data_IF_428777020993
#
_entry.id   IF_428777020993
#
_cell.length_a   1.000
_cell.length_b   1.000
_cell.length_c   1.000
_cell.angle_alpha   90.00
_cell.angle_beta   90.00
_cell.angle_gamma   90.00
#
_symmetry.space_group_name_H-M   'P 1'
#
loop_
_entity.id
_entity.type
_entity.pdbx_description
1 polymer ?
#
# COMPACT_ATOMS: atom_id res chain seq x y z
N UNK A 1 -8.71 4.64 -27.45
CA UNK A 1 -7.59 5.27 -26.75
C UNK A 1 -7.48 5.15 -25.33
N UNK A 2 -6.33 4.18 -24.72
CA UNK A 2 -6.46 4.52 -23.18
C UNK A 2 -6.17 5.92 -22.31
N UNK A 3 -6.98 6.31 -21.58
CA UNK A 3 -6.50 7.73 -20.91
C UNK A 3 -5.89 7.25 -19.41
N UNK A 4 -4.45 7.29 -19.27
CA UNK A 4 -3.72 6.89 -18.34
C UNK A 4 -4.03 7.79 -17.26
N UNK A 5 -3.92 8.94 -17.70
CA UNK A 5 -4.60 9.47 -16.29
C UNK A 5 -5.52 9.34 -15.87
N UNK A 6 -6.47 8.70 -16.38
CA UNK A 6 -7.77 8.47 -15.78
C UNK A 6 -7.37 7.03 -14.73
N UNK A 7 -7.08 6.30 -15.46
CA UNK A 7 -7.04 4.95 -14.94
C UNK A 7 -5.73 5.19 -13.58
N UNK A 8 -4.70 6.04 -13.32
CA UNK A 8 -3.86 6.13 -12.30
C UNK A 8 -4.71 7.17 -11.63
N UNK A 9 -5.09 7.87 -11.63
CA UNK A 9 -6.43 8.73 -10.54
C UNK A 9 -7.07 7.25 -9.66
N UNK A 10 -8.09 6.62 -10.33
CA UNK A 10 -8.54 5.55 -10.71
C UNK A 10 -8.44 4.79 -9.06
N UNK A 11 -6.60 3.79 -9.30
CA UNK A 11 -6.09 3.15 -8.63
C UNK A 11 -5.80 4.18 -7.54
N UNK A 12 -5.09 5.31 -7.33
CA UNK A 12 -5.19 6.11 -6.20
C UNK A 12 -6.18 6.36 -5.11
N UNK A 13 -7.91 6.31 -5.78
CA UNK A 13 -8.93 6.76 -5.47
C UNK A 13 -8.77 5.57 -4.21
N UNK A 14 -8.72 3.74 -4.58
CA UNK A 14 -8.90 2.97 -4.14
C UNK A 14 -8.10 2.83 -3.23
N UNK A 15 -6.68 3.46 -3.61
CA UNK A 15 -5.61 2.93 -2.50
C UNK A 15 -5.93 4.01 -1.12
N UNK A 16 -6.56 5.17 -1.06
CA UNK A 16 -7.43 6.11 -0.30
C UNK A 16 -8.49 5.83 0.48
N UNK A 17 -9.29 4.65 -0.22
CA UNK A 17 -10.26 4.13 0.29
C UNK A 17 -9.78 2.82 1.39
N UNK A 18 -8.90 1.91 1.06
CA UNK A 18 -8.71 0.73 1.43
C UNK A 18 -7.71 1.76 2.63
N UNK A 19 -7.00 2.94 2.97
CA UNK A 19 -5.89 3.56 3.97
C UNK A 19 -7.22 3.98 4.92
N UNK A 20 -8.39 4.65 4.55
CA UNK A 20 -9.42 4.82 5.85
C UNK A 20 -10.07 3.74 6.31
N UNK A 21 -10.34 2.56 5.62
CA UNK A 21 -11.21 1.77 6.53
C UNK A 21 -9.94 0.79 6.87
N UNK A 22 -8.45 0.41 6.83
CA UNK A 22 -7.39 -0.19 6.84
C UNK A 22 -7.49 -0.20 8.40
N UNK A 23 -7.41 -1.52 9.29
CA UNK A 23 -7.27 -1.76 10.68
C UNK A 23 -6.12 -1.11 11.19
N UNK A 24 -4.64 -1.21 10.88
CA UNK A 24 -3.88 -0.78 11.58
C UNK A 24 -3.63 0.28 11.14
N UNK A 25 -3.63 1.29 11.84
CA UNK A 25 -3.03 2.55 11.41
C UNK A 25 -1.65 3.29 10.87
N UNK A 26 -0.85 2.42 11.86
CA UNK A 26 0.63 2.31 11.06
C UNK A 26 0.85 2.04 9.58
N UNK A 27 0.29 1.05 9.37
CA UNK A 27 0.51 0.66 8.13
C UNK A 27 -0.47 1.09 7.08
N UNK A 28 -1.28 2.12 7.85
CA UNK A 28 -2.36 2.66 6.66
C UNK A 28 -1.63 3.74 6.50
N UNK A 29 -0.90 4.58 7.44
CA UNK A 29 -0.03 5.69 7.13
C UNK A 29 0.96 5.55 6.01
N UNK A 30 1.71 4.25 6.15
CA UNK A 30 3.09 3.85 5.42
C UNK A 30 2.27 3.35 3.92
N UNK A 31 1.11 3.03 3.67
CA UNK A 31 0.16 2.84 2.06
C UNK A 31 0.24 3.94 2.07
N UNK A 32 -0.43 5.09 2.66
CA UNK A 32 -0.84 6.39 1.82
C UNK A 32 0.51 7.17 1.29
N UNK A 33 1.50 7.31 2.80
CA UNK A 33 3.06 7.62 1.81
C UNK A 33 3.73 7.17 0.56
N UNK A 34 3.55 6.25 0.42
CA UNK A 34 3.96 5.23 -0.60
C UNK A 34 3.63 5.52 -1.67
N UNK A 35 2.42 5.41 -1.76
CA UNK A 35 1.10 5.62 -2.75
C UNK A 35 1.48 7.05 -3.20
N UNK A 36 1.53 8.28 -2.76
CA UNK A 36 1.62 9.35 -3.06
C UNK A 36 3.24 9.62 -3.53
N UNK A 37 4.23 8.94 -2.62
CA UNK A 37 5.34 8.91 -3.14
C UNK A 37 6.27 8.24 -4.66
N UNK A 38 5.46 7.02 -4.58
CA UNK A 38 5.21 6.80 -6.31
C UNK A 38 4.41 7.13 -7.57
N UNK A 39 3.55 7.91 -6.87
CA UNK A 39 2.83 8.67 -7.60
C UNK A 39 4.01 10.01 -8.41
N UNK A 40 4.82 10.53 -7.52
CA UNK A 40 5.39 11.64 -7.36
C UNK A 40 6.97 11.49 -8.14
N UNK A 41 7.59 10.41 -8.06
CA UNK A 41 8.02 9.71 -8.98
C UNK A 41 8.01 9.27 -10.12
N UNK A 42 6.74 8.91 -10.39
CA UNK A 42 6.65 8.23 -11.78
C UNK A 42 6.07 9.32 -13.13
N UNK A 43 5.47 10.41 -12.15
CA UNK A 43 4.75 11.59 -12.82
C UNK A 43 4.77 11.87 -13.93
N UNK A 44 6.03 11.99 -14.63
CA UNK A 44 7.00 12.04 -16.03
C UNK A 44 6.49 10.96 -16.73
N UNK A 45 6.62 9.61 -16.35
CA UNK A 45 6.64 8.71 -17.12
C UNK A 45 5.74 8.83 -18.80
N UNK A 46 6.19 8.21 -19.52
CA UNK A 46 5.09 8.42 -20.46
C UNK A 46 5.11 7.16 -21.71
N UNK A 47 5.88 6.36 -21.46
CA UNK A 47 5.59 4.77 -22.01
C UNK A 47 4.92 4.41 -21.51
N UNK A 48 3.73 4.37 -21.85
CA UNK A 48 2.70 3.28 -21.56
C UNK A 48 2.68 1.99 -21.46
N UNK A 49 3.68 1.06 -21.64
CA UNK A 49 4.26 -0.16 -21.36
C UNK A 49 4.48 -0.04 -19.85
N UNK A 50 5.35 0.87 -19.25
CA UNK A 50 5.98 1.18 -17.98
C UNK A 50 4.66 1.85 -17.18
N UNK A 51 3.68 2.84 -17.20
CA UNK A 51 2.57 3.54 -16.82
C UNK A 51 1.47 1.78 -16.92
N UNK A 52 1.60 0.90 -17.70
CA UNK A 52 0.69 0.24 -17.64
C UNK A 52 1.24 -0.82 -16.31
N UNK A 53 2.49 -1.47 -16.56
CA UNK A 53 2.99 -2.43 -15.50
C UNK A 53 2.95 -1.13 -14.28
N UNK A 54 3.09 -0.36 -13.82
CA UNK A 54 3.10 0.65 -12.94
C UNK A 54 1.61 0.05 -12.36
N UNK A 55 0.62 0.35 -12.77
CA UNK A 55 -0.79 0.10 -12.62
C UNK A 55 -1.32 -1.42 -12.31
N UNK A 56 -0.41 -2.71 -13.20
CA UNK A 56 -0.51 -3.75 -12.86
C UNK A 56 0.10 -3.97 -11.19
N UNK A 57 1.18 -3.57 -11.27
CA UNK A 57 1.56 -3.73 -9.81
C UNK A 57 1.32 -2.95 -8.69
N UNK A 58 0.27 -2.16 -8.84
CA UNK A 58 -0.44 -1.07 -8.01
C UNK A 58 -1.81 -1.85 -7.75
N UNK A 59 -2.25 -2.38 -8.48
CA UNK A 59 -3.69 -3.18 -8.26
C UNK A 59 -2.85 -4.65 -7.68
N UNK A 60 -2.10 -5.17 -8.06
CA UNK A 60 -1.76 -6.32 -6.93
C UNK A 60 -1.29 -5.97 -5.79
N UNK A 61 -0.78 -4.96 -5.50
CA UNK A 61 -0.53 -4.39 -4.16
C UNK A 61 -1.76 -4.19 -3.42
N UNK A 62 -2.53 -3.66 -4.03
CA UNK A 62 -4.17 -3.35 -3.21
C UNK A 62 -4.95 -4.66 -3.05
N UNK A 63 -4.43 -5.53 -4.08
CA UNK A 63 -5.03 -7.03 -3.41
C UNK A 63 -4.98 -7.86 -2.19
N UNK A 64 -3.17 -7.58 -1.98
CA UNK A 64 -2.93 -8.19 -0.77
C UNK A 64 -3.41 -7.13 0.25
N UNK A 65 -3.53 -5.76 0.06
CA UNK A 65 -3.74 -4.84 1.31
C UNK A 65 -5.28 -5.42 1.71
N UNK A 66 -6.50 -5.45 0.48
CA UNK A 66 -7.74 -5.95 0.27
C UNK A 66 -7.62 -7.23 1.33
N UNK A 67 -6.78 -8.47 1.40
CA UNK A 67 -6.77 -9.84 2.20
C UNK A 67 -6.29 -8.99 3.29
N UNK A 68 -5.35 -8.32 3.66
CA UNK A 68 -4.89 -8.03 4.76
C UNK A 68 -6.01 -7.51 5.85
N UNK A 69 -6.63 -6.69 4.94
CA UNK A 69 -7.65 -5.51 6.01
C UNK A 69 -8.90 -6.23 6.37
N UNK A 70 -9.15 -7.65 5.17
CA UNK A 70 -9.94 -9.10 5.89
C UNK A 70 -10.07 -10.03 6.72
N UNK A 71 -8.74 -10.32 6.79
CA UNK A 71 -8.32 -11.32 7.47
C UNK A 71 -7.46 -10.77 8.47
N UNK A 72 -8.08 -10.85 9.84
CA UNK A 72 -7.31 -9.69 11.25
C UNK A 72 -6.28 -11.02 11.86
N UNK A 73 -6.57 -12.18 11.68
CA UNK A 73 -5.72 -12.83 11.95
C UNK A 73 -4.08 -12.99 11.65
N UNK A 74 -4.62 -12.89 9.99
CA UNK A 74 -2.83 -12.81 8.88
C UNK A 74 -2.31 -11.52 9.76
N UNK A 75 -3.77 -10.14 9.43
CA UNK A 75 -2.68 -8.81 9.93
C UNK A 75 -1.86 -8.96 11.25
N UNK A 76 -1.98 -9.94 12.22
CA UNK A 76 -1.97 -9.66 13.75
C UNK A 76 -0.81 -11.01 13.38
N UNK A 77 -0.81 -11.76 12.52
CA UNK A 77 0.71 -12.31 12.44
C UNK A 77 1.58 -11.94 11.82
N UNK A 78 1.45 -10.91 11.01
CA UNK A 78 2.35 -10.30 9.99
C UNK A 78 2.57 -9.18 10.78
N UNK A 79 2.34 -8.69 11.93
CA UNK A 79 2.33 -7.44 12.57
C UNK A 79 3.17 -8.22 13.69
N UNK A 80 2.90 -9.05 14.49
CA UNK A 80 3.57 -9.57 15.78
C UNK A 80 5.09 -9.26 15.85
N UNK A 81 5.17 -9.66 14.96
CA UNK A 81 7.05 -9.44 14.62
C UNK A 81 8.34 -8.74 15.41
N UNK A 82 7.12 -7.52 15.17
CA UNK A 82 7.65 -6.40 15.54
C UNK A 82 6.99 -5.71 17.43
N UNK A 83 6.58 -6.71 17.56
CA UNK A 83 6.42 -6.85 18.88
C UNK A 83 7.31 -7.08 19.87
N UNK A 84 7.69 -8.70 19.20
CA UNK A 84 8.53 -9.16 20.23
C UNK A 84 10.19 -8.36 20.28
N UNK A 85 11.01 -7.95 19.16
CA UNK A 85 11.60 -7.10 18.64
C UNK A 85 11.69 -6.29 19.92
N UNK A 86 10.92 -5.48 20.52
CA UNK A 86 10.89 -4.25 21.00
C UNK A 86 10.87 -4.38 22.89
N UNK A 87 9.99 -5.68 22.39
CA UNK A 87 10.22 -6.17 24.44
C UNK A 87 11.36 -7.04 24.11
N UNK A 88 12.19 -7.43 23.46
CA UNK A 88 13.38 -8.14 23.88
C UNK A 88 14.59 -6.88 24.00
N UNK A 89 14.31 -5.82 23.61
CA UNK A 89 15.12 -4.48 23.60
C UNK A 89 14.97 -3.60 24.64
N UNK A 90 13.56 -3.83 24.97
CA UNK A 90 13.05 -2.57 26.52
C UNK A 90 13.68 -3.32 27.64
N UNK A 91 13.95 -4.97 27.49
CA UNK A 91 14.24 -5.88 29.17
C UNK A 91 15.84 -6.14 29.09
N UNK A 92 16.53 -5.33 28.00
CA UNK A 92 18.05 -5.68 28.12
C UNK A 92 18.42 -3.86 28.33
N UNK A 93 17.37 -3.15 29.03
CA UNK A 93 18.11 -1.50 29.69
C UNK A 93 17.75 -1.96 30.88
#
# INVERSE_FOLDING_TARGET
MTDWRREVLALYRDVLRIVRSFPNRSMARKLRYNARELLYLRRHEQSAARIQMHLTEGRDALDVYRVLQSDSKLLTAITRKNRLVKESEAKEK
#
